data_IF_590630422431
#
_entry.id   IF_590630422431
#
_cell.length_a   1.000
_cell.length_b   1.000
_cell.length_c   1.000
_cell.angle_alpha   90.00
_cell.angle_beta   90.00
_cell.angle_gamma   90.00
#
_symmetry.space_group_name_H-M   'P 1'
#
loop_
_entity.id
_entity.type
_entity.pdbx_description
1 polymer ?
#
# COMPACT_ATOMS: atom_id res chain seq x y z
N UNK A 1 3.28 14.51 12.43
CA UNK A 1 4.50 14.06 11.00
C UNK A 1 5.74 15.35 10.69
N UNK A 2 6.64 15.34 10.49
CA UNK A 2 7.75 16.07 10.12
C UNK A 2 7.65 16.53 8.49
N UNK A 3 7.44 17.30 8.08
CA UNK A 3 7.04 18.02 6.84
C UNK A 3 7.73 17.65 6.04
N UNK A 4 8.87 16.84 6.10
CA UNK A 4 9.72 16.37 5.67
C UNK A 4 9.72 15.41 5.04
N UNK A 5 8.70 14.21 6.02
CA UNK A 5 7.65 12.85 5.79
C UNK A 5 6.63 13.12 5.12
N UNK A 6 5.80 14.33 5.20
CA UNK A 6 5.08 14.63 4.23
C UNK A 6 5.00 14.81 3.23
N UNK A 7 5.80 15.22 2.95
CA UNK A 7 6.85 15.76 0.74
C UNK A 7 7.12 14.52 0.39
N UNK A 8 7.53 13.90 1.03
CA UNK A 8 7.89 12.27 0.55
C UNK A 8 6.37 11.70 0.21
N UNK A 9 5.45 10.90 1.36
CA UNK A 9 4.34 10.39 0.82
C UNK A 9 3.33 11.14 0.17
N UNK A 10 3.67 12.50 -0.13
CA UNK A 10 2.48 13.23 -0.75
C UNK A 10 2.99 13.27 -2.36
N UNK A 11 4.20 13.07 -2.62
CA UNK A 11 4.90 12.55 -4.11
C UNK A 11 4.65 11.22 -4.69
N UNK A 12 4.41 10.55 -3.03
CA UNK A 12 3.93 9.04 -3.47
C UNK A 12 2.55 9.19 -3.89
N UNK A 13 1.69 9.63 -3.71
CA UNK A 13 0.27 9.56 -3.59
C UNK A 13 0.23 10.30 -4.64
N UNK A 14 0.79 11.03 -5.61
CA UNK A 14 0.28 11.87 -6.63
C UNK A 14 1.05 11.08 -8.01
N UNK A 15 2.28 10.50 -7.56
CA UNK A 15 2.84 9.92 -8.92
C UNK A 15 1.83 8.61 -8.76
N UNK A 16 2.08 7.27 -7.67
CA UNK A 16 1.19 6.23 -7.84
C UNK A 16 -0.16 6.49 -7.98
N UNK A 17 -0.41 6.77 -6.63
CA UNK A 17 -2.01 6.62 -6.66
C UNK A 17 -2.91 7.16 -7.52
N UNK A 18 -2.70 8.66 -7.96
CA UNK A 18 -3.41 9.38 -8.42
C UNK A 18 -3.44 8.71 -9.84
N UNK A 19 -2.15 8.57 -10.31
CA UNK A 19 -1.78 7.92 -11.85
C UNK A 19 -2.91 6.84 -12.17
N UNK A 20 -3.43 5.88 -11.08
CA UNK A 20 -3.89 4.45 -11.09
C UNK A 20 -5.11 4.75 -10.47
N UNK A 21 -5.60 5.10 -9.66
CA UNK A 21 -6.87 5.39 -9.10
C UNK A 21 -7.56 6.74 -9.52
N UNK A 22 -7.23 7.72 -10.19
CA UNK A 22 -7.91 8.93 -10.69
C UNK A 22 -9.27 8.52 -11.49
N UNK A 23 -8.72 7.49 -12.18
CA UNK A 23 -10.46 6.92 -13.22
C UNK A 23 -11.02 5.79 -12.80
N UNK A 24 -10.99 5.72 -11.17
CA UNK A 24 -11.51 4.56 -10.57
C UNK A 24 -12.57 5.32 -9.34
N UNK A 25 -13.78 4.53 -9.26
CA UNK A 25 -14.74 5.16 -8.08
C UNK A 25 -13.77 4.39 -6.70
N UNK A 26 -14.00 5.04 -5.56
CA UNK A 26 -13.64 4.31 -4.24
C UNK A 26 -14.19 2.72 -3.80
N UNK A 27 -15.12 2.92 -4.83
CA UNK A 27 -15.94 1.38 -4.60
C UNK A 27 -15.64 0.05 -5.15
N UNK A 28 -15.15 0.79 -6.62
CA UNK A 28 -14.28 -0.32 -7.40
C UNK A 28 -12.92 -0.84 -7.15
N UNK A 29 -12.34 -0.37 -6.39
CA UNK A 29 -10.73 -0.65 -5.88
C UNK A 29 -10.76 -2.00 -5.23
N UNK A 30 -10.24 -2.98 -5.85
CA UNK A 30 -10.28 -4.44 -5.34
C UNK A 30 -8.88 -4.13 -5.04
N UNK A 31 -8.45 -5.19 -3.72
CA UNK A 31 -7.12 -5.86 -3.11
C UNK A 31 -6.59 -5.96 -4.59
N UNK A 32 -6.71 -6.76 -5.27
CA UNK A 32 -5.84 -7.58 -6.24
C UNK A 32 -5.31 -6.06 -7.02
N UNK A 33 -5.98 -4.87 -7.29
CA UNK A 33 -5.00 -3.82 -7.85
C UNK A 33 -4.43 -2.85 -7.09
N UNK A 34 -4.09 -3.16 -5.60
CA UNK A 34 -3.06 -2.46 -4.52
C UNK A 34 -2.59 -3.59 -4.80
N UNK A 35 -2.35 -4.81 -4.56
CA UNK A 35 -1.20 -5.90 -5.04
C UNK A 35 -0.52 -5.72 -6.02
N UNK A 36 -1.07 -5.49 -7.46
CA UNK A 36 -0.32 -5.36 -8.83
C UNK A 36 0.42 -4.17 -8.89
N UNK A 37 -0.41 -3.02 -8.11
CA UNK A 37 0.43 -1.59 -7.70
C UNK A 37 1.68 -1.90 -7.10
N UNK A 38 1.70 -2.60 -6.04
CA UNK A 38 2.43 -2.45 -4.87
C UNK A 38 3.84 -3.66 -5.87
N UNK A 39 3.63 -4.63 -6.84
CA UNK A 39 4.09 -5.45 -7.16
C UNK A 39 5.23 -4.66 -8.07
N UNK A 40 4.63 -3.80 -9.09
CA UNK A 40 4.77 -3.19 -9.93
C UNK A 40 6.15 -2.40 -9.22
N UNK A 41 5.63 -1.46 -8.16
CA UNK A 41 6.76 -0.43 -7.69
C UNK A 41 7.87 -1.73 -6.93
N UNK A 42 7.69 -3.09 -6.29
CA UNK A 42 8.80 -3.95 -6.35
C UNK A 42 9.60 -4.54 -7.42
N UNK A 43 9.07 -4.46 -8.57
CA UNK A 43 10.04 -4.60 -9.25
C UNK A 43 10.48 -3.46 -10.02
N UNK A 44 10.46 -2.20 -9.34
CA UNK A 44 11.40 -1.04 -10.25
C UNK A 44 12.23 -0.96 -8.60
N UNK A 45 12.46 -1.62 -7.81
CA UNK A 45 13.53 -2.01 -6.85
C UNK A 45 13.19 -0.85 -5.53
N UNK A 46 12.08 -0.75 -5.50
CA UNK A 46 11.48 0.43 -4.34
C UNK A 46 10.68 -0.63 -3.45
N UNK A 47 11.07 -1.36 -2.91
CA UNK A 47 10.41 -2.27 -2.42
C UNK A 47 10.05 -1.71 -0.75
N UNK A 48 10.38 -0.17 -0.12
CA UNK A 48 9.96 0.92 0.56
C UNK A 48 8.87 1.45 0.18
N UNK A 49 8.90 1.67 -0.57
CA UNK A 49 7.86 2.52 -1.47
C UNK A 49 6.36 1.59 -1.69
N UNK A 50 6.69 0.47 -1.83
CA UNK A 50 5.59 -0.39 -1.88
C UNK A 50 4.92 -0.27 -0.64
N UNK A 51 5.75 -0.69 0.24
CA UNK A 51 5.15 -0.99 2.08
C UNK A 51 3.92 0.90 1.73
N UNK A 52 4.85 1.90 1.56
CA UNK A 52 4.39 3.31 2.04
C UNK A 52 3.36 2.97 1.36
N UNK A 53 2.94 3.41 -0.04
CA UNK A 53 1.35 3.31 -0.51
C UNK A 53 0.86 2.50 0.31
N UNK A 54 0.51 1.08 0.12
CA UNK A 54 0.00 0.05 0.96
C UNK A 54 -0.61 0.99 2.36
N UNK A 55 0.20 1.88 3.07
CA UNK A 55 -0.19 2.46 4.40
C UNK A 55 -1.19 3.43 3.85
N UNK A 56 -0.66 3.86 2.98
CA UNK A 56 -1.11 5.61 2.54
C UNK A 56 -2.84 5.20 2.63
N UNK A 57 -3.13 4.33 1.67
CA UNK A 57 -4.40 3.89 1.06
C UNK A 57 -5.07 3.23 2.10
N UNK A 58 -4.03 2.97 3.18
CA UNK A 58 -4.88 2.16 4.48
C UNK A 58 -5.44 2.96 4.88
N UNK A 59 -4.89 3.97 5.34
CA UNK A 59 -5.06 5.44 5.88
C UNK A 59 -6.33 6.32 5.56
N UNK A 60 -6.38 6.08 4.18
CA UNK A 60 -7.04 6.85 3.01
C UNK A 60 -8.71 6.28 3.70
N UNK A 61 -8.66 4.83 3.26
CA UNK A 61 -9.58 4.08 3.82
C UNK A 61 -10.30 4.15 5.33
N UNK A 62 -9.28 4.09 6.63
CA UNK A 62 -9.79 4.62 7.56
C UNK A 62 -10.37 5.82 7.86
N UNK A 63 -9.77 7.16 7.24
CA UNK A 63 -10.03 8.13 7.30
C UNK A 63 -11.89 8.11 6.30
N UNK A 64 -12.12 7.62 5.41
CA UNK A 64 -13.08 7.05 4.73
C UNK A 64 -14.28 6.86 5.90
N UNK A 65 -14.23 5.54 6.02
CA UNK A 65 -14.93 5.00 7.13
C UNK A 65 -15.27 5.63 8.42
N UNK A 66 -14.42 6.49 9.21
CA UNK A 66 -15.00 7.72 9.89
C UNK A 66 -15.77 8.53 9.21
N UNK A 67 -15.57 9.27 8.33
CA UNK A 67 -16.49 10.21 7.85
C UNK A 67 -17.91 9.58 7.08
N UNK A 68 -18.45 8.30 7.37
CA UNK A 68 -19.64 7.67 6.90
C UNK A 68 -19.52 6.81 6.04
N UNK A 69 -18.80 6.55 4.67
CA UNK A 69 -18.69 6.08 3.58
C UNK A 69 -17.95 4.76 4.08
N UNK A 70 -18.96 3.49 4.61
CA UNK A 70 -18.60 2.28 4.87
C UNK A 70 -18.05 1.33 3.80
N UNK A 71 -16.90 1.51 3.63
CA UNK A 71 -16.16 0.93 2.44
C UNK A 71 -15.23 -0.67 2.65
N UNK A 72 -15.27 -1.78 2.24
CA UNK A 72 -14.35 -2.78 2.44
C UNK A 72 -13.20 -2.34 2.30
N UNK A 73 -12.24 -2.32 3.25
CA UNK A 73 -10.37 -1.40 3.33
C UNK A 73 -9.87 -2.55 2.41
N UNK A 74 -9.23 -2.72 1.34
CA UNK A 74 -8.95 -3.65 -0.03
C UNK A 74 -7.03 -3.53 0.91
N UNK A 75 -6.41 -3.05 1.31
CA UNK A 75 -5.54 -3.12 2.24
C UNK A 75 -5.23 -4.21 3.39
N UNK A 76 -6.44 -4.76 3.92
CA UNK A 76 -6.25 -5.45 4.58
C UNK A 76 -6.29 -7.08 4.19
N UNK A 77 -6.44 -6.69 3.07
CA UNK A 77 -6.10 -8.81 1.81
C UNK A 77 -4.55 -8.38 1.80
N UNK A 78 -3.72 -7.62 2.03
CA UNK A 78 -2.29 -7.26 1.40
C UNK A 78 -1.45 -6.71 3.13
N UNK A 79 -0.74 -8.36 3.13
CA UNK A 79 0.32 -8.08 4.57
C UNK A 79 1.99 -7.27 4.20
N UNK A 80 2.10 -6.51 4.80
CA UNK A 80 3.11 -5.86 4.68
C UNK A 80 4.56 -6.84 4.36
N UNK A 81 4.54 -7.73 4.98
CA UNK A 81 5.67 -8.99 5.12
C UNK A 81 5.47 -9.78 3.62
N UNK A 82 4.53 -9.62 2.75
CA UNK A 82 4.65 -9.97 1.52
C UNK A 82 5.21 -9.05 0.15
N UNK A 83 5.09 -7.64 0.58
CA UNK A 83 5.78 -6.35 0.18
C UNK A 83 6.95 -6.36 0.15
N UNK A 84 7.25 -6.40 1.21
CA UNK A 84 8.72 -6.22 1.94
C UNK A 84 9.56 -6.59 2.22
N UNK A 85 9.24 -8.21 2.07
CA UNK A 85 10.13 -9.90 1.88
C UNK A 85 11.02 -9.91 0.12
N UNK A 86 11.97 -9.05 -0.01
CA UNK A 86 12.52 -9.40 -1.29
C UNK A 86 12.83 -11.27 -0.61
N UNK A 87 12.48 -11.94 -0.61
CA UNK A 87 12.39 -13.62 -0.05
C UNK A 87 13.66 -14.25 -1.52
N UNK A 88 14.96 -13.60 -1.55
CA UNK A 88 15.61 -14.82 -2.03
C UNK A 88 16.03 -15.85 -1.61
N UNK A 89 15.99 -15.61 0.02
CA UNK A 89 15.87 -16.74 1.03
C UNK A 89 14.51 -17.40 1.86
N UNK A 90 14.70 -18.02 2.11
CA UNK A 90 13.09 -19.21 2.67
C UNK A 90 13.03 -18.53 4.14
N UNK A 91 14.26 -18.44 4.60
CA UNK A 91 14.77 -18.58 6.04
C UNK A 91 13.99 -17.33 6.83
N UNK A 92 14.40 -15.89 6.25
CA UNK A 92 13.88 -15.08 6.98
C UNK A 92 12.62 -15.23 6.58
N UNK A 93 11.42 -15.61 6.06
CA UNK A 93 9.84 -15.69 5.54
C UNK A 93 9.48 -16.97 7.24
N UNK A 94 10.01 -17.35 7.20
CA UNK A 94 9.86 -17.99 8.63
C UNK A 94 9.42 -17.25 10.08
N UNK A 95 10.82 -17.14 9.84
CA UNK A 95 10.98 -16.08 11.60
C UNK A 95 10.30 -15.22 12.26
N UNK A 96 9.72 -14.40 10.64
CA UNK A 96 8.22 -13.76 11.13
C UNK A 96 6.98 -14.17 11.36
N UNK A 97 6.59 -15.54 11.34
CA UNK A 97 5.23 -15.98 11.68
C UNK A 97 5.28 -16.59 12.91
N UNK A 98 6.72 -16.82 13.66
CA UNK A 98 6.76 -17.25 14.80
C UNK A 98 7.41 -16.27 16.13
N UNK A 99 6.70 -15.22 16.09
CA UNK A 99 7.37 -13.97 17.26
C UNK A 99 6.37 -12.98 17.17
#
# INVERSE_FOLDING_TARGET
>A
MAESTRSMRKSVLDRDILSTFKKRLLSEIHGEDLRALCMRVKARGAPATAVQIRDIVKQIYGYANLHGEKVANPADSVDAASIRLSCRRIEPCLRLKFT
#
